data_IF_989626168514
#
_entry.id   IF_989626168514
#
_cell.length_a   1.000
_cell.length_b   1.000
_cell.length_c   1.000
_cell.angle_alpha   90.00
_cell.angle_beta   90.00
_cell.angle_gamma   90.00
#
_symmetry.space_group_name_H-M   'P 1'
#
loop_
_entity.id
_entity.type
_entity.pdbx_description
1 polymer ?
#
# COMPACT_ATOMS: atom_id res chain seq x y z
N UNK A 1 14.83 -15.86 4.49
CA UNK A 1 15.04 -16.43 5.85
C UNK A 1 13.68 -15.85 6.06
N UNK A 2 13.17 -16.55 7.31
CA UNK A 2 12.09 -15.69 7.91
C UNK A 2 12.66 -14.86 8.82
N UNK A 3 13.71 -14.80 9.58
CA UNK A 3 14.35 -14.08 10.16
C UNK A 3 14.90 -13.34 9.60
N UNK A 4 15.50 -13.09 8.08
CA UNK A 4 15.78 -11.81 7.28
C UNK A 4 14.71 -11.44 6.88
N UNK A 5 13.70 -11.42 6.69
CA UNK A 5 12.18 -11.18 6.59
C UNK A 5 11.48 -10.23 7.65
N UNK A 6 12.02 -10.63 8.57
CA UNK A 6 11.51 -9.99 10.04
C UNK A 6 12.94 -8.85 10.56
N UNK A 7 13.99 -9.31 9.98
CA UNK A 7 15.13 -7.87 10.17
C UNK A 7 14.74 -6.68 9.44
N UNK A 8 14.17 -6.96 8.18
CA UNK A 8 14.22 -5.86 7.31
C UNK A 8 12.39 -5.19 7.32
N UNK A 9 11.47 -6.22 8.08
CA UNK A 9 10.63 -5.59 8.86
C UNK A 9 10.61 -4.50 9.72
N UNK A 10 12.15 -4.96 10.88
CA UNK A 10 12.73 -3.88 11.36
C UNK A 10 12.77 -2.94 11.58
N UNK A 11 13.59 -2.69 10.60
CA UNK A 11 14.43 -1.81 10.30
C UNK A 11 13.63 -0.55 9.35
N UNK A 12 12.21 -1.10 8.48
CA UNK A 12 11.74 -0.22 8.11
C UNK A 12 10.95 0.36 9.09
N UNK A 13 10.52 -0.27 9.73
CA UNK A 13 9.43 0.18 11.44
C UNK A 13 10.11 1.13 11.64
N UNK A 14 11.58 0.69 12.33
CA UNK A 14 12.08 1.67 12.90
C UNK A 14 12.40 3.20 12.19
N UNK A 15 12.37 3.27 11.02
CA UNK A 15 12.68 4.31 10.22
C UNK A 15 11.15 4.85 9.80
N UNK A 16 10.53 4.80 10.03
CA UNK A 16 9.04 4.84 9.90
C UNK A 16 8.84 5.89 11.27
N UNK A 17 8.66 4.90 12.02
CA UNK A 17 9.00 5.85 13.80
C UNK A 17 9.89 6.60 13.71
N UNK A 18 10.83 6.97 13.03
CA UNK A 18 11.75 8.37 12.90
C UNK A 18 10.58 9.28 12.42
N UNK A 19 10.33 8.84 11.24
CA UNK A 19 9.50 10.37 10.07
C UNK A 19 8.72 10.40 10.98
N UNK A 20 7.68 9.65 11.38
CA UNK A 20 6.47 9.95 12.57
C UNK A 20 6.36 11.21 13.91
N UNK A 21 7.50 10.47 14.28
CA UNK A 21 7.72 11.48 15.71
C UNK A 21 8.29 12.71 14.93
N UNK A 22 9.43 12.72 13.82
CA UNK A 22 9.12 14.49 13.06
C UNK A 22 8.36 14.72 12.96
N UNK A 23 6.74 14.18 12.18
CA UNK A 23 5.92 14.88 12.01
C UNK A 23 5.08 15.01 12.81
N UNK A 24 4.97 14.42 14.17
CA UNK A 24 3.81 15.05 15.20
C UNK A 24 5.08 16.18 16.15
N UNK A 25 6.07 16.32 15.87
CA UNK A 25 6.72 17.27 16.62
C UNK A 25 6.46 18.81 15.85
N UNK A 26 6.78 18.44 14.34
CA UNK A 26 6.13 19.65 13.35
C UNK A 26 5.07 20.25 13.34
N UNK A 27 3.91 18.80 13.39
CA UNK A 27 2.40 19.01 13.61
C UNK A 27 2.30 20.12 14.64
N UNK A 28 2.72 19.99 16.12
CA UNK A 28 2.45 20.04 17.50
C UNK A 28 3.00 22.23 17.44
N UNK A 29 4.52 22.11 16.62
CA UNK A 29 4.71 23.40 16.74
C UNK A 29 4.25 24.62 15.19
N UNK A 30 3.19 23.91 14.73
CA UNK A 30 2.37 24.54 13.59
C UNK A 30 1.23 24.74 13.94
N UNK A 31 0.49 23.95 15.32
CA UNK A 31 -0.90 23.98 15.97
C UNK A 31 -1.81 23.34 15.17
N UNK A 32 -1.21 22.24 14.05
CA UNK A 32 -2.14 20.91 13.36
C UNK A 32 -1.99 20.54 14.37
N UNK A 33 -3.21 20.62 15.21
CA UNK A 33 -3.25 18.96 16.32
C UNK A 33 -4.18 17.66 15.84
N UNK A 34 -4.67 18.42 14.24
CA UNK A 34 -5.41 17.11 13.97
C UNK A 34 -4.07 16.31 13.18
N UNK A 35 -3.44 16.67 12.17
CA UNK A 35 -2.50 16.02 11.74
C UNK A 35 -1.34 14.94 12.98
N UNK A 36 -1.27 15.84 13.84
CA UNK A 36 -0.77 15.53 15.06
C UNK A 36 -1.20 14.33 15.62
N UNK A 37 -2.96 14.28 15.66
CA UNK A 37 -3.40 12.75 16.52
C UNK A 37 -3.82 11.93 15.42
N UNK A 38 -3.60 11.80 14.36
CA UNK A 38 -3.28 10.94 13.64
C UNK A 38 -2.31 10.43 13.39
N UNK A 39 -0.97 11.02 13.35
CA UNK A 39 0.33 10.70 12.92
C UNK A 39 0.54 9.77 14.89
N UNK A 40 0.08 10.21 15.93
CA UNK A 40 0.45 9.80 17.04
C UNK A 40 -0.41 8.56 17.21
N UNK A 41 -1.51 8.30 16.62
CA UNK A 41 -2.43 7.17 16.47
C UNK A 41 -1.69 5.98 15.43
N UNK A 42 -0.88 6.55 14.58
CA UNK A 42 -0.10 5.34 12.95
C UNK A 42 1.14 4.85 14.08
N UNK A 43 1.80 6.22 14.44
CA UNK A 43 2.96 5.45 15.67
C UNK A 43 2.52 4.22 16.37
N UNK A 44 1.46 4.67 16.93
CA UNK A 44 1.35 3.55 18.42
C UNK A 44 1.55 2.03 17.89
N UNK A 45 0.40 2.19 16.26
CA UNK A 45 0.01 0.85 15.65
C UNK A 45 1.62 0.36 14.53
N UNK A 46 2.57 1.47 14.53
CA UNK A 46 3.87 0.38 14.51
C UNK A 46 4.46 0.43 15.45
N UNK A 47 4.46 1.47 16.54
CA UNK A 47 5.16 0.06 17.54
C UNK A 47 4.48 -1.06 17.97
N UNK A 48 3.37 -1.57 17.74
CA UNK A 48 3.00 -3.04 17.50
C UNK A 48 3.29 -3.85 16.40
N UNK A 49 3.74 -3.26 15.50
CA UNK A 49 4.10 -4.05 14.24
C UNK A 49 6.07 -4.22 14.29
N UNK A 50 6.53 -3.47 15.03
CA UNK A 50 7.85 -3.82 15.77
C UNK A 50 8.10 -4.54 16.58
N UNK A 51 7.21 -4.72 17.32
CA UNK A 51 7.48 -5.54 18.52
C UNK A 51 6.61 -7.19 17.79
N UNK A 52 6.02 -7.47 16.71
CA UNK A 52 5.73 -8.44 16.43
C UNK A 52 6.87 -8.87 15.68
N UNK A 53 7.80 -8.03 14.80
CA UNK A 53 8.65 -8.46 14.05
C UNK A 53 10.01 -8.79 14.51
N UNK A 54 10.15 -7.76 15.99
CA UNK A 54 11.52 -8.23 17.10
C UNK A 54 11.23 -10.13 17.44
N UNK A 55 9.72 -10.08 17.65
CA UNK A 55 9.97 -11.47 18.10
C UNK A 55 9.69 -12.80 17.01
N UNK A 56 9.69 -12.33 15.53
CA UNK A 56 10.16 -13.37 14.81
C UNK A 56 11.65 -13.32 14.15
N UNK A 57 12.34 -12.20 14.44
CA UNK A 57 13.65 -12.13 14.58
C UNK A 57 14.70 -13.63 15.65
N UNK A 58 13.79 -13.64 16.54
CA UNK A 58 14.18 -14.70 17.38
C UNK A 58 14.12 -15.83 17.23
N UNK A 59 13.41 -16.31 16.15
CA UNK A 59 13.01 -17.33 15.77
C UNK A 59 14.36 -17.87 14.95
N UNK A 60 14.87 -18.52 15.36
CA UNK A 60 16.44 -19.22 14.61
C UNK A 60 16.28 -19.80 13.25
N UNK A 61 16.40 -19.26 12.39
CA UNK A 61 16.46 -20.30 10.97
C UNK A 61 17.15 -21.34 11.38
N UNK A 62 16.44 -22.99 11.56
CA UNK A 62 16.88 -23.97 11.66
C UNK A 62 17.74 -24.19 10.41
N UNK A 63 18.75 -24.61 10.70
CA UNK A 63 19.48 -24.51 9.13
C UNK A 63 19.54 -25.51 7.61
N UNK A 64 18.29 -24.99 7.43
CA UNK A 64 18.26 -25.03 5.91
C UNK A 64 18.69 -25.01 5.18
N UNK A 65 20.66 -24.65 5.29
CA UNK A 65 21.20 -24.32 4.07
C UNK A 65 22.07 -25.63 2.91
N UNK A 66 21.19 -26.68 3.70
CA UNK A 66 21.50 -28.00 2.87
C UNK A 66 20.26 -28.69 2.31
N UNK A 67 18.88 -27.85 2.54
CA UNK A 67 17.87 -28.25 1.94
C UNK A 67 17.27 -27.71 0.80
N UNK A 68 18.24 -27.42 -0.16
CA UNK A 68 17.13 -27.12 -1.60
C UNK A 68 16.86 -27.62 -2.37
N UNK A 69 15.55 -28.43 -2.15
CA UNK A 69 15.25 -29.06 -2.91
C UNK A 69 15.00 -28.54 -4.21
N UNK A 70 15.33 -29.72 -5.17
CA UNK A 70 15.90 -29.27 -6.42
C UNK A 70 14.58 -28.51 -7.20
N UNK A 71 14.28 -27.58 -7.80
CA UNK A 71 13.40 -26.73 -8.53
C UNK A 71 12.58 -28.53 -9.16
N UNK A 72 11.20 -28.39 -8.91
CA UNK A 72 10.64 -29.66 -9.88
C UNK A 72 10.95 -29.05 -11.05
N UNK A 73 10.50 -29.96 -12.22
CA UNK A 73 10.63 -30.00 -13.79
C UNK A 73 9.70 -29.24 -14.09
N UNK A 74 8.54 -29.28 -13.31
CA UNK A 74 7.28 -28.66 -14.06
C UNK A 74 7.96 -26.86 -14.22
N UNK A 75 8.60 -26.83 -13.13
CA UNK A 75 8.82 -25.27 -12.77
C UNK A 75 10.20 -24.56 -14.00
N UNK A 76 10.73 -25.25 -14.75
CA UNK A 76 11.68 -25.03 -15.57
C UNK A 76 10.73 -24.87 -17.30
N UNK A 77 9.42 -24.44 -17.14
CA UNK A 77 8.53 -24.79 -18.40
C UNK A 77 8.24 -22.71 -17.88
N UNK A 78 8.06 -22.42 -17.20
CA UNK A 78 7.98 -21.14 -16.64
C UNK A 78 9.35 -20.28 -17.18
N UNK A 79 9.38 -19.65 -18.39
CA UNK A 79 10.53 -18.78 -18.04
C UNK A 79 10.56 -17.30 -17.35
N UNK A 80 11.74 -16.87 -17.67
CA UNK A 80 11.91 -15.47 -17.22
C UNK A 80 11.12 -14.42 -18.05
N UNK A 81 10.41 -14.46 -19.20
CA UNK A 81 9.98 -13.58 -20.23
C UNK A 81 8.27 -13.72 -19.43
N UNK A 82 7.79 -15.34 -19.20
CA UNK A 82 6.49 -15.27 -18.79
C UNK A 82 6.46 -14.68 -16.99
N UNK A 83 7.74 -14.81 -16.18
CA UNK A 83 7.34 -13.97 -15.06
C UNK A 83 7.60 -12.29 -15.40
N UNK A 84 8.22 -11.74 -15.81
CA UNK A 84 8.51 -10.81 -16.40
C UNK A 84 6.75 -9.65 -17.35
N UNK A 85 5.82 -10.88 -17.66
CA UNK A 85 4.44 -10.84 -18.29
C UNK A 85 3.79 -10.63 -16.96
N UNK A 86 3.98 -11.65 -15.80
CA UNK A 86 3.51 -11.50 -14.27
C UNK A 86 3.47 -10.61 -13.61
N UNK A 87 4.98 -9.76 -13.60
CA UNK A 87 5.28 -8.67 -12.97
C UNK A 87 5.22 -7.40 -13.68
N UNK A 88 4.22 -7.35 -14.88
CA UNK A 88 3.83 -6.21 -15.29
C UNK A 88 2.48 -5.77 -15.03
N UNK A 89 1.94 -7.18 -14.47
CA UNK A 89 0.62 -6.88 -13.75
C UNK A 89 0.35 -6.53 -12.71
N UNK A 90 1.69 -7.35 -11.90
CA UNK A 90 1.31 -6.93 -10.66
C UNK A 90 2.33 -5.15 -10.13
N UNK A 91 2.73 -4.67 -11.11
CA UNK A 91 3.02 -3.45 -11.44
C UNK A 91 2.08 -2.39 -11.58
N UNK A 92 1.13 -2.72 -12.46
CA UNK A 92 -0.45 -2.35 -12.86
C UNK A 92 -1.29 -2.16 -11.48
N UNK A 93 -1.36 -3.29 -10.64
CA UNK A 93 -2.14 -3.20 -10.01
C UNK A 93 -1.76 -2.30 -8.94
N UNK A 94 -0.50 -2.36 -8.51
CA UNK A 94 0.16 -1.29 -7.49
C UNK A 94 -0.39 0.31 -7.98
N UNK A 95 0.14 0.39 -9.35
CA UNK A 95 0.21 1.24 -9.71
C UNK A 95 -1.62 2.32 -9.24
N UNK A 96 -2.64 1.19 -9.56
CA UNK A 96 -3.62 1.14 -9.69
C UNK A 96 -4.23 1.91 -8.17
N UNK A 97 -3.93 0.57 -7.19
CA UNK A 97 -3.60 1.12 -5.45
C UNK A 97 -3.60 2.36 -5.35
N UNK A 98 -2.12 2.90 -5.89
CA UNK A 98 -1.54 3.86 -5.25
C UNK A 98 -2.28 5.30 -5.95
N UNK A 99 -3.15 4.72 -7.10
CA UNK A 99 -3.99 5.73 -7.78
C UNK A 99 -5.09 6.28 -7.19
N UNK A 100 -5.90 5.28 -7.25
CA UNK A 100 -7.46 4.70 -6.72
C UNK A 100 -7.21 5.45 -5.14
N UNK A 101 -6.51 5.38 -4.17
CA UNK A 101 -6.55 5.38 -3.02
C UNK A 101 -6.46 7.06 -2.71
N UNK A 102 -5.29 7.50 -3.58
CA UNK A 102 -5.23 8.65 -3.58
C UNK A 102 -6.63 10.08 -4.22
N UNK A 103 -7.16 9.31 -5.05
CA UNK A 103 -8.22 9.87 -5.87
C UNK A 103 -9.74 9.87 -4.94
N UNK A 104 -9.46 8.47 -4.23
CA UNK A 104 -10.52 8.38 -3.20
C UNK A 104 -10.37 9.53 -2.06
N UNK A 105 -8.81 9.87 -1.53
CA UNK A 105 -9.14 10.61 0.02
C UNK A 105 -9.41 11.80 -0.69
N UNK A 106 -8.94 12.35 -1.98
CA UNK A 106 -9.25 13.66 -2.71
C UNK A 106 -10.79 13.97 -2.87
N UNK A 107 -11.24 13.10 -3.40
CA UNK A 107 -12.78 13.01 -4.17
C UNK A 107 -13.05 13.17 -1.78
N UNK A 108 -12.94 12.33 -1.03
CA UNK A 108 -13.43 13.08 0.20
C UNK A 108 -13.36 13.93 0.71
N UNK A 109 -12.12 14.73 0.80
CA UNK A 109 -11.73 15.64 0.85
C UNK A 109 -12.92 17.04 0.28
N UNK A 110 -13.23 16.43 -0.77
CA UNK A 110 -13.56 17.87 -1.54
C UNK A 110 -15.29 17.86 -1.49
N UNK A 111 -15.32 16.33 -1.04
CA UNK A 111 -17.19 16.41 -0.60
C UNK A 111 -17.37 16.57 1.04
N UNK A 112 -15.95 16.86 1.91
CA UNK A 112 -16.21 17.22 3.20
C UNK A 112 -16.20 19.00 3.20
N UNK A 113 -15.12 19.54 2.11
CA UNK A 113 -15.25 20.84 1.97
C UNK A 113 -16.75 21.65 1.73
N UNK A 114 -17.41 20.74 0.38
CA UNK A 114 -18.56 21.39 0.52
C UNK A 114 -19.81 21.05 1.21
N UNK A 115 -19.71 19.85 1.90
CA UNK A 115 -21.36 20.25 3.55
C UNK A 115 -20.97 21.36 4.08
N UNK A 116 -19.79 22.06 4.63
CA UNK A 116 -19.39 23.37 5.15
C UNK A 116 -19.45 24.09 4.36
N UNK A 117 -20.20 24.12 3.09
CA UNK A 117 -20.93 25.43 2.10
C UNK A 117 -21.60 25.48 1.90
N UNK A 118 -22.35 26.80 2.30
CA UNK A 118 -23.56 27.09 2.28
C UNK A 118 -24.85 26.55 0.80
N UNK A 119 -25.74 26.63 1.38
CA UNK A 119 -27.10 25.49 0.89
C UNK A 119 -27.72 26.12 -0.85
N UNK A 120 -26.93 27.09 -0.78
CA UNK A 120 -27.76 27.85 -2.15
C UNK A 120 -26.40 27.75 -3.52
N UNK A 121 -25.58 26.57 -3.13
CA UNK A 121 -24.49 26.18 -3.97
C UNK A 121 -24.68 24.73 -3.94
N UNK A 122 -25.89 24.00 -4.01
CA UNK A 122 -25.70 22.89 -4.39
C UNK A 122 -26.31 22.38 -5.19
N UNK A 123 -26.09 22.33 -6.42
CA UNK A 123 -26.52 21.56 -8.15
C UNK A 123 -25.70 20.73 -8.45
N UNK A 124 -24.40 20.28 -7.48
CA UNK A 124 -23.81 19.50 -8.27
C UNK A 124 -23.68 18.39 -7.65
N UNK A 125 -24.81 17.54 -6.37
CA UNK A 125 -24.87 17.67 -5.16
C UNK A 125 -24.05 15.83 -4.38
N UNK A 126 -24.04 14.96 -5.75
CA UNK A 126 -23.48 14.06 -5.18
C UNK A 126 -22.23 13.13 -5.90
N UNK A 127 -21.76 13.70 -6.72
CA UNK A 127 -20.74 13.05 -7.68
C UNK A 127 -19.69 12.95 -7.03
N UNK A 128 -19.27 13.63 -6.09
CA UNK A 128 -17.74 13.40 -5.08
C UNK A 128 -18.04 12.72 -4.33
N UNK A 129 -19.27 12.55 -3.62
CA UNK A 129 -19.50 11.15 -2.78
C UNK A 129 -19.72 9.31 -3.99
N UNK A 130 -20.50 9.85 -5.06
CA UNK A 130 -20.67 8.15 -5.45
C UNK A 130 -19.22 8.25 -6.05
N UNK A 131 -18.24 9.24 -6.48
CA UNK A 131 -17.08 8.86 -7.25
C UNK A 131 -16.00 8.45 -5.79
N UNK A 132 -16.16 8.81 -4.99
CA UNK A 132 -15.15 8.36 -3.29
C UNK A 132 -15.88 6.66 -3.10
N UNK A 133 -16.56 6.73 -3.12
CA UNK A 133 -17.34 5.29 -2.48
C UNK A 133 -17.24 3.94 -3.75
N UNK A 134 -17.22 4.59 -5.17
CA UNK A 134 -16.66 4.24 -6.43
C UNK A 134 -15.09 3.37 -6.58
N UNK A 135 -13.89 4.79 -6.29
CA UNK A 135 -12.74 4.52 -6.50
C UNK A 135 -11.95 3.71 -4.92
N UNK A 136 -13.17 3.99 -3.63
CA UNK A 136 -12.83 2.48 -2.56
C UNK A 136 -13.02 1.46 -2.86
N UNK A 137 -14.27 0.68 -3.60
CA UNK A 137 -14.43 -0.20 -3.93
C UNK A 137 -13.44 -0.38 -5.17
N UNK A 138 -12.84 0.23 -5.98
CA UNK A 138 -11.78 -0.40 -6.94
C UNK A 138 -10.52 -0.52 -6.64
N UNK A 139 -10.09 0.11 -5.54
CA UNK A 139 -8.82 0.03 -5.04
C UNK A 139 -8.88 -1.46 -3.79
N UNK A 140 -9.22 -1.54 -3.66
CA UNK A 140 -9.90 -2.87 -2.47
C UNK A 140 -9.79 -4.20 -3.24
N UNK A 141 -10.19 -3.59 -4.68
CA UNK A 141 -10.30 -5.29 -5.45
C UNK A 141 -9.08 -4.93 -6.31
N UNK A 142 -8.49 -3.85 -6.45
CA UNK A 142 -6.85 -4.10 -7.40
C UNK A 142 -5.72 -4.80 -6.13
N UNK A 143 -6.35 -4.16 -4.79
CA UNK A 143 -5.48 -4.81 -3.70
C UNK A 143 -5.55 -6.51 -3.92
N UNK A 144 -6.72 -7.29 -3.88
CA UNK A 144 -6.93 -8.63 -3.85
C UNK A 144 -6.43 -8.82 -5.14
N UNK A 145 -6.46 -8.13 -6.27
CA UNK A 145 -5.88 -9.43 -7.54
C UNK A 145 -4.36 -9.32 -7.24
N UNK A 146 -3.59 -8.05 -6.65
CA UNK A 146 -2.74 -8.14 -6.38
C UNK A 146 -1.54 -9.11 -5.52
N UNK A 147 -2.16 -9.42 -4.28
CA UNK A 147 -2.39 -10.64 -3.29
C UNK A 147 -2.21 -11.82 -4.49
N UNK A 148 -3.53 -12.18 -5.19
CA UNK A 148 -3.79 -13.42 -6.14
C UNK A 148 -2.24 -13.87 -6.78
N UNK A 149 -2.11 -12.10 -7.47
CA UNK A 149 -1.10 -12.31 -8.78
C UNK A 149 0.77 -12.97 -7.86
N UNK A 150 0.76 -11.96 -7.26
CA UNK A 150 1.86 -11.91 -6.19
C UNK A 150 1.74 -13.91 -5.72
N UNK A 151 1.24 -13.83 -4.90
CA UNK A 151 0.42 -15.30 -4.55
C UNK A 151 1.47 -16.14 -5.45
N UNK A 152 0.95 -15.89 -7.13
CA UNK A 152 0.91 -17.26 -7.89
C UNK A 152 2.46 -17.26 -8.93
N UNK A 153 2.81 -16.16 -8.48
CA UNK A 153 4.35 -15.99 -8.83
C UNK A 153 5.61 -16.26 -7.75
N UNK A 154 4.70 -16.48 -6.28
CA UNK A 154 5.79 -17.29 -5.65
C UNK A 154 5.69 -18.14 -5.84
N UNK A 155 4.48 -19.36 -5.96
CA UNK A 155 3.92 -20.36 -5.78
C UNK A 155 4.71 -20.94 -6.91
N UNK A 156 4.77 -20.30 -7.71
CA UNK A 156 5.84 -20.89 -8.98
C UNK A 156 7.69 -20.42 -8.82
N UNK A 157 7.88 -19.69 -7.78
CA UNK A 157 9.42 -19.83 -7.36
C UNK A 157 9.85 -18.54 -8.29
N UNK A 158 9.07 -18.20 -8.47
CA UNK A 158 9.42 -16.42 -8.97
C UNK A 158 9.43 -15.33 -8.02
N UNK A 159 9.33 -14.07 -8.26
CA UNK A 159 9.81 -12.85 -7.51
C UNK A 159 9.11 -11.87 -7.89
N UNK A 160 7.94 -11.31 -6.78
CA UNK A 160 6.87 -10.61 -7.33
C UNK A 160 7.68 -8.80 -7.30
N UNK A 161 7.41 -8.17 -8.35
CA UNK A 161 8.27 -7.21 -8.39
C UNK A 161 7.21 -5.87 -7.03
N UNK A 162 7.81 -5.14 -6.24
CA UNK A 162 7.20 -4.15 -5.77
C UNK A 162 7.00 -2.31 -5.71
N UNK A 163 7.44 -2.18 -7.56
CA UNK A 163 7.32 -0.68 -7.93
C UNK A 163 5.74 -0.78 -8.78
N UNK A 164 5.24 0.61 -8.50
CA UNK A 164 4.28 0.86 -9.52
C UNK A 164 4.86 1.38 -11.13
N UNK A 165 4.10 0.68 -11.96
CA UNK A 165 4.41 0.99 -13.79
C UNK A 165 3.42 0.87 -14.53
N UNK A 166 2.61 1.68 -15.28
CA UNK A 166 3.13 3.36 -15.41
C UNK A 166 3.28 4.20 -13.91
N UNK A 167 3.97 4.74 -13.92
CA UNK A 167 4.08 5.75 -12.71
C UNK A 167 1.97 6.51 -12.44
N UNK A 168 1.84 6.66 -11.38
CA UNK A 168 0.31 6.54 -10.53
C UNK A 168 -0.44 7.99 -11.32
N UNK A 169 -1.41 7.93 -11.41
CA UNK A 169 -1.83 9.93 -12.48
C UNK A 169 -3.16 9.95 -11.24
N UNK A 170 -2.60 11.23 -10.20
CA UNK A 170 -3.85 12.01 -9.77
C UNK A 170 -4.73 12.84 -10.15
N UNK A 171 -5.53 13.16 -10.61
CA UNK A 171 -6.39 14.29 -11.50
C UNK A 171 -6.48 15.05 -10.01
N UNK A 172 -7.06 17.00 -10.73
CA UNK A 172 -7.65 17.51 -9.62
C UNK A 172 -8.94 17.71 -9.65
N UNK A 173 -9.80 17.55 -10.53
CA UNK A 173 -11.19 17.00 -10.40
C UNK A 173 -11.70 15.69 -10.33
N UNK A 174 -13.29 15.48 -9.41
CA UNK A 174 -13.90 14.28 -9.71
C UNK A 174 -14.05 13.46 -11.30
N UNK A 175 -13.81 14.55 -12.45
CA UNK A 175 -14.37 14.05 -13.41
C UNK A 175 -12.81 13.12 -13.96
N UNK A 176 -11.97 14.12 -13.61
CA UNK A 176 -10.26 13.09 -13.98
C UNK A 176 -10.24 11.61 -12.84
N UNK A 177 -10.60 11.84 -11.87
CA UNK A 177 -10.68 10.46 -11.42
C UNK A 177 -11.42 9.18 -12.38
N UNK A 178 -11.90 9.36 -13.07
CA UNK A 178 -12.70 8.61 -13.94
C UNK A 178 -11.82 8.16 -15.40
N UNK A 179 -11.02 9.00 -15.70
CA UNK A 179 -10.32 8.93 -17.02
C UNK A 179 -9.32 7.78 -16.97
#
# INVERSE_FOLDING_TARGET
SLSEFAKLGVEAVEEALVLYRQIIETAAKMGDWETREVFEKIYGEEEGHLFKFQEYTQFQDEKDENNKVPLPEWRKIYTDDYFALLNKAVAAEITGIVQYTNQHEKAAVLELRRKNTPLETITETNKADVVSKLLKGVFMQEMDHLEKISERIYLLEGEAVAKPDPLPVVGETAQDFLV
#
